data_IF_713566062703
#
_entry.id   IF_713566062703
#
_cell.length_a   1.000
_cell.length_b   1.000
_cell.length_c   1.000
_cell.angle_alpha   90.00
_cell.angle_beta   90.00
_cell.angle_gamma   90.00
#
_symmetry.space_group_name_H-M   'P 1'
#
loop_
_entity.id
_entity.type
_entity.pdbx_description
1 polymer ?
#
# COMPACT_ATOMS: atom_id res chain seq x y z
N UNK A 1 -10.45 8.23 -80.58
CA UNK A 1 -9.16 7.62 -81.07
C UNK A 1 -9.37 6.69 -81.51
N UNK A 2 -9.37 6.20 -82.58
CA UNK A 2 -9.46 4.57 -83.15
C UNK A 2 -7.94 3.99 -83.34
N UNK A 3 -7.92 3.30 -82.91
CA UNK A 3 -6.47 2.80 -82.67
C UNK A 3 -5.88 1.50 -83.70
N UNK A 4 -5.16 1.28 -83.96
CA UNK A 4 -4.96 0.16 -84.96
C UNK A 4 -4.94 -1.55 -84.62
N UNK A 5 -5.62 -2.49 -85.68
CA UNK A 5 -5.74 -3.78 -84.78
C UNK A 5 -4.38 -4.38 -84.04
N UNK A 6 -3.07 -3.74 -84.64
CA UNK A 6 -1.82 -4.48 -83.43
C UNK A 6 -1.80 -3.97 -82.46
N UNK A 7 -2.18 -2.58 -82.06
CA UNK A 7 -2.30 -1.65 -80.84
C UNK A 7 -3.14 -2.54 -79.92
N UNK A 8 -4.57 -2.96 -80.65
CA UNK A 8 -5.87 -3.60 -79.54
C UNK A 8 -5.30 -4.76 -79.15
N UNK A 9 -4.15 -5.71 -80.07
CA UNK A 9 -3.99 -6.66 -79.83
C UNK A 9 -2.83 -6.84 -78.81
N UNK A 10 -2.02 -6.17 -79.02
CA UNK A 10 -0.57 -5.47 -78.19
C UNK A 10 -1.16 -5.28 -76.44
N UNK A 11 -2.74 -4.62 -76.17
CA UNK A 11 -3.00 -4.45 -74.94
C UNK A 11 -3.79 -5.83 -74.41
N UNK A 12 -4.50 -6.70 -75.01
CA UNK A 12 -4.65 -7.99 -74.34
C UNK A 12 -4.02 -8.57 -74.63
N UNK A 13 -2.78 -8.77 -75.32
CA UNK A 13 -1.54 -10.00 -74.43
C UNK A 13 -1.13 -9.30 -73.23
N UNK A 14 -0.68 -8.02 -73.32
CA UNK A 14 -0.47 -7.26 -71.53
C UNK A 14 -1.21 -7.21 -70.50
N UNK A 15 -2.67 -7.75 -70.67
CA UNK A 15 -3.35 -8.35 -69.93
C UNK A 15 -3.13 -9.26 -69.50
N UNK A 16 -3.16 -10.51 -70.40
CA UNK A 16 -2.99 -11.74 -70.64
C UNK A 16 -1.11 -12.25 -69.26
N UNK A 17 0.01 -11.64 -70.11
CA UNK A 17 0.94 -11.54 -70.17
C UNK A 17 1.23 -11.34 -68.23
N UNK A 18 0.59 -10.17 -68.35
CA UNK A 18 1.40 -9.07 -67.03
C UNK A 18 0.33 -8.55 -66.33
N UNK A 19 -1.18 -8.83 -66.17
CA UNK A 19 -2.56 -8.22 -65.73
C UNK A 19 -2.54 -7.27 -65.92
N UNK A 20 -1.59 -6.16 -66.51
CA UNK A 20 -2.45 -4.77 -66.88
C UNK A 20 -3.41 -4.21 -68.05
N UNK A 21 -4.08 -3.40 -67.64
CA UNK A 21 -5.09 -2.70 -68.73
C UNK A 21 -4.91 -1.66 -68.56
N UNK A 22 -5.52 -0.52 -69.36
CA UNK A 22 -5.72 0.84 -69.97
C UNK A 22 -7.07 1.28 -68.19
N UNK A 23 -6.54 1.84 -67.84
CA UNK A 23 -7.61 3.20 -66.55
C UNK A 23 -7.73 4.23 -67.05
N UNK A 24 -9.14 4.83 -66.08
CA UNK A 24 -9.21 6.24 -65.95
C UNK A 24 -10.14 6.95 -67.71
N UNK A 25 -9.93 7.92 -67.69
CA UNK A 25 -10.70 8.58 -68.43
C UNK A 25 -10.20 8.62 -69.96
N UNK A 26 -9.40 7.81 -70.17
CA UNK A 26 -8.59 7.37 -71.53
C UNK A 26 -9.83 6.61 -72.19
N UNK A 27 -10.58 5.43 -71.36
CA UNK A 27 -11.22 4.02 -71.39
C UNK A 27 -12.09 5.04 -72.48
N UNK A 28 -12.52 6.34 -72.15
CA UNK A 28 -13.90 6.97 -72.78
C UNK A 28 -13.97 7.51 -73.90
N UNK A 29 -12.51 7.89 -74.86
CA UNK A 29 -11.85 8.40 -75.83
C UNK A 29 -11.42 7.64 -76.83
N UNK A 30 -11.19 6.05 -76.55
CA UNK A 30 -11.06 5.30 -77.46
C UNK A 30 -12.39 4.53 -78.06
N UNK A 31 -12.42 4.61 -79.47
CA UNK A 31 -13.54 4.06 -80.83
C UNK A 31 -13.15 3.28 -80.71
N UNK A 32 -13.84 1.25 -80.85
CA UNK A 32 -13.12 0.18 -81.24
C UNK A 32 -14.37 -0.01 -82.66
N UNK A 33 -14.10 -1.05 -83.45
CA UNK A 33 -14.71 -1.45 -84.44
C UNK A 33 -14.77 -3.21 -83.81
N UNK A 34 -13.79 -3.53 -83.34
CA UNK A 34 -13.70 -5.10 -82.83
C UNK A 34 -14.41 -5.59 -81.73
N UNK A 35 -14.99 -6.35 -81.56
CA UNK A 35 -15.78 -7.35 -80.39
C UNK A 35 -15.00 -7.30 -79.34
N UNK A 36 -13.62 -8.25 -79.51
CA UNK A 36 -12.71 -8.38 -77.95
C UNK A 36 -12.52 -7.20 -77.64
N UNK A 37 -11.90 -6.51 -78.30
CA UNK A 37 -11.42 -5.41 -78.07
C UNK A 37 -12.28 -3.98 -77.15
N UNK A 38 -13.64 -4.28 -77.42
CA UNK A 38 -14.21 -3.49 -76.42
C UNK A 38 -14.84 -4.27 -75.71
N UNK A 39 -14.88 -5.86 -75.25
CA UNK A 39 -15.14 -6.35 -74.32
C UNK A 39 -13.91 -6.35 -73.52
N UNK A 40 -12.61 -6.13 -74.24
CA UNK A 40 -11.60 -5.87 -72.84
C UNK A 40 -11.76 -4.28 -72.39
N UNK A 41 -12.21 -3.55 -73.26
CA UNK A 41 -12.54 -2.05 -72.75
C UNK A 41 -13.48 -1.64 -71.67
N UNK A 42 -14.05 -2.72 -71.93
CA UNK A 42 -15.54 -2.61 -70.87
C UNK A 42 -15.14 -2.96 -69.37
N UNK A 43 -14.75 -4.66 -69.30
CA UNK A 43 -13.79 -4.86 -68.18
C UNK A 43 -12.91 -4.08 -67.43
N UNK A 44 -12.07 -3.84 -68.27
CA UNK A 44 -11.27 -2.50 -67.55
C UNK A 44 -11.60 -1.30 -66.58
N UNK A 45 -13.29 -0.62 -67.57
CA UNK A 45 -14.10 0.24 -66.63
C UNK A 45 -14.17 -0.40 -65.66
N UNK A 46 -14.96 -1.05 -65.32
CA UNK A 46 -15.32 -2.32 -64.48
C UNK A 46 -14.46 -2.32 -63.24
N UNK A 47 -13.42 -2.91 -63.90
CA UNK A 47 -12.14 -2.83 -62.55
C UNK A 47 -11.53 -1.41 -61.83
N UNK A 48 -11.30 -0.65 -63.16
CA UNK A 48 -10.93 0.93 -62.82
C UNK A 48 -12.36 1.06 -61.52
N UNK A 49 -12.84 1.03 -61.80
CA UNK A 49 -14.45 1.34 -61.42
C UNK A 49 -14.60 0.85 -59.25
N UNK A 50 -14.23 -0.64 -59.89
CA UNK A 50 -14.18 -0.79 -58.59
C UNK A 50 -13.08 -1.00 -57.89
N UNK A 51 -11.64 -0.59 -58.17
CA UNK A 51 -10.57 -0.45 -57.78
C UNK A 51 -10.60 1.27 -57.07
N UNK A 52 -11.31 2.11 -57.57
CA UNK A 52 -11.35 3.34 -57.20
C UNK A 52 -12.17 3.65 -56.53
N UNK A 53 -13.48 2.66 -55.78
CA UNK A 53 -14.07 2.59 -54.76
C UNK A 53 -12.95 1.92 -53.94
N UNK A 54 -12.98 0.93 -53.99
CA UNK A 54 -12.31 -0.16 -52.80
C UNK A 54 -11.46 1.07 -52.36
N UNK A 55 -10.21 1.74 -53.08
CA UNK A 55 -9.69 2.83 -52.90
C UNK A 55 -10.17 4.00 -51.91
N UNK A 56 -11.49 4.81 -52.35
CA UNK A 56 -12.14 5.26 -51.50
C UNK A 56 -12.51 4.96 -50.01
N UNK A 57 -13.22 3.83 -50.15
CA UNK A 57 -13.49 3.36 -49.26
C UNK A 57 -12.44 2.68 -47.82
N UNK A 58 -11.00 2.50 -48.14
CA UNK A 58 -9.78 2.23 -47.25
C UNK A 58 -9.89 3.64 -47.34
N UNK A 59 -9.45 4.80 -48.15
CA UNK A 59 -9.00 6.01 -47.42
C UNK A 59 -9.85 6.83 -46.55
N UNK A 60 -11.31 6.06 -46.86
CA UNK A 60 -12.00 7.02 -45.53
C UNK A 60 -11.82 6.28 -44.24
N UNK A 61 -11.94 4.77 -44.28
CA UNK A 61 -11.99 4.04 -43.68
C UNK A 61 -10.57 4.62 -42.26
N UNK A 62 -9.33 4.29 -42.98
CA UNK A 62 -8.15 5.00 -42.51
C UNK A 62 -8.11 6.65 -41.65
N UNK A 63 -8.76 7.50 -42.88
CA UNK A 63 -9.01 8.72 -41.85
C UNK A 63 -9.82 8.42 -40.67
N UNK A 64 -10.78 8.12 -40.84
CA UNK A 64 -11.85 7.29 -39.33
C UNK A 64 -11.08 7.50 -38.06
N UNK A 65 -10.13 6.29 -38.60
CA UNK A 65 -9.48 5.77 -37.89
C UNK A 65 -8.50 6.60 -37.02
N UNK A 66 -7.56 7.25 -37.85
CA UNK A 66 -6.35 8.25 -37.36
C UNK A 66 -6.77 9.11 -36.19
N UNK A 67 -8.68 9.73 -36.63
CA UNK A 67 -9.33 10.57 -35.57
C UNK A 67 -9.73 9.75 -34.59
N UNK A 68 -9.84 8.71 -34.70
CA UNK A 68 -10.55 7.75 -33.43
C UNK A 68 -9.13 7.79 -32.65
N UNK A 69 -7.88 7.05 -32.95
CA UNK A 69 -6.92 7.08 -32.75
C UNK A 69 -6.30 8.34 -31.99
N UNK A 70 -6.40 9.55 -32.42
CA UNK A 70 -5.72 10.72 -31.93
C UNK A 70 -6.96 10.88 -30.46
N UNK A 71 -7.95 10.56 -30.45
CA UNK A 71 -8.85 11.24 -29.53
C UNK A 71 -9.13 10.29 -28.58
N UNK A 72 -8.56 8.88 -28.69
CA UNK A 72 -8.32 7.86 -27.50
C UNK A 72 -6.96 8.51 -26.79
N UNK A 73 -5.55 8.72 -27.78
CA UNK A 73 -4.61 9.31 -27.31
C UNK A 73 -4.51 10.77 -26.25
N UNK A 74 -5.61 11.61 -26.90
CA UNK A 74 -6.02 12.17 -25.61
C UNK A 74 -6.46 12.06 -24.54
N UNK A 75 -7.52 10.66 -24.21
CA UNK A 75 -7.81 10.24 -23.69
C UNK A 75 -7.14 9.84 -22.22
N UNK A 76 -6.20 9.04 -23.15
CA UNK A 76 -5.09 8.19 -22.32
C UNK A 76 -4.11 8.86 -21.66
N UNK A 77 -3.96 10.36 -22.25
CA UNK A 77 -2.87 11.16 -21.50
C UNK A 77 -3.56 12.12 -20.52
N UNK A 78 -4.79 12.43 -20.55
CA UNK A 78 -5.86 12.91 -19.46
C UNK A 78 -5.71 11.90 -18.24
N UNK A 79 -6.15 10.61 -18.63
CA UNK A 79 -6.47 9.53 -17.70
C UNK A 79 -4.86 9.56 -16.94
N UNK A 80 -3.83 9.25 -17.85
CA UNK A 80 -2.64 9.38 -16.87
C UNK A 80 -2.16 10.42 -16.28
N UNK A 81 -2.41 11.54 -16.04
CA UNK A 81 -2.13 12.59 -15.54
C UNK A 81 -3.47 12.52 -14.00
N UNK A 82 -4.37 12.02 -14.46
CA UNK A 82 -5.72 11.82 -13.14
C UNK A 82 -5.20 10.64 -12.56
N UNK A 83 -4.74 9.70 -12.46
CA UNK A 83 -3.78 8.72 -12.12
C UNK A 83 -2.94 8.74 -10.85
N UNK A 84 -1.66 9.95 -12.08
CA UNK A 84 -0.67 10.48 -11.57
C UNK A 84 -0.91 11.44 -9.51
N UNK A 85 -2.21 12.30 -9.91
CA UNK A 85 -2.34 13.10 -9.05
C UNK A 85 -3.43 12.16 -8.13
N UNK A 86 -3.77 11.04 -8.42
CA UNK A 86 -4.85 10.22 -7.48
C UNK A 86 -3.87 9.41 -6.60
N UNK A 87 -2.57 8.80 -6.86
CA UNK A 87 -1.26 8.20 -6.35
C UNK A 87 -0.60 9.31 -5.27
N UNK A 88 -0.49 10.29 -5.61
CA UNK A 88 -0.07 11.45 -4.82
C UNK A 88 -0.78 11.53 -3.82
N UNK A 89 -2.23 11.77 -4.05
CA UNK A 89 -3.39 11.66 -2.79
C UNK A 89 -3.18 10.65 -1.69
N UNK A 90 -2.86 9.56 -2.70
CA UNK A 90 -3.21 8.48 -1.56
C UNK A 90 -1.75 8.17 -1.09
N UNK A 91 -0.46 8.73 -1.55
CA UNK A 91 0.57 8.12 -0.56
C UNK A 91 0.89 9.64 0.35
N UNK A 92 0.37 10.89 0.15
CA UNK A 92 0.29 11.85 0.84
C UNK A 92 -0.80 11.10 2.44
N UNK A 93 -2.22 10.97 1.85
CA UNK A 93 -3.06 10.31 3.39
C UNK A 93 -2.84 8.85 3.61
N UNK A 94 -1.60 8.18 3.21
CA UNK A 94 -0.86 6.92 4.07
C UNK A 94 -0.01 7.56 4.68
N UNK A 95 0.88 8.47 4.44
CA UNK A 95 1.71 9.29 5.43
C UNK A 95 1.27 9.94 6.17
N UNK A 96 -0.13 10.33 6.13
CA UNK A 96 -0.80 10.90 7.20
C UNK A 96 -1.20 10.11 8.49
N UNK A 97 -1.69 8.97 7.77
CA UNK A 97 -2.80 8.05 8.60
C UNK A 97 -1.08 6.58 9.20
N UNK A 98 -0.15 6.31 8.73
CA UNK A 98 1.07 5.73 9.10
C UNK A 98 1.64 6.97 10.67
N UNK A 99 1.52 8.56 10.41
CA UNK A 99 2.05 9.08 11.33
C UNK A 99 1.35 9.18 12.49
N UNK A 100 0.17 9.24 12.16
CA UNK A 100 -1.26 9.02 13.20
C UNK A 100 -1.16 7.44 13.69
N UNK A 101 -0.87 6.36 13.80
CA UNK A 101 -1.00 5.20 13.63
C UNK A 101 0.60 5.00 14.84
N UNK A 102 1.27 5.82 14.35
CA UNK A 102 2.75 5.96 14.69
C UNK A 102 2.89 6.98 16.27
N UNK A 103 2.47 7.91 16.39
CA UNK A 103 1.88 8.79 17.22
C UNK A 103 1.21 8.02 18.35
N UNK A 104 -0.21 7.37 17.82
CA UNK A 104 -1.11 6.26 18.85
C UNK A 104 -0.22 5.60 19.12
N UNK A 105 0.78 4.77 19.01
CA UNK A 105 1.42 3.34 19.04
C UNK A 105 2.22 4.05 20.71
N UNK A 106 2.86 5.12 20.15
CA UNK A 106 4.41 5.97 21.22
C UNK A 106 3.53 6.28 22.03
N UNK A 107 2.37 7.08 21.69
CA UNK A 107 1.57 7.40 23.18
C UNK A 107 1.02 6.56 24.08
N UNK A 108 0.72 5.45 23.52
CA UNK A 108 0.22 3.82 23.95
C UNK A 108 1.04 3.43 24.89
N UNK A 109 2.26 2.76 24.44
CA UNK A 109 3.64 2.96 25.12
C UNK A 109 4.28 3.60 26.63
N UNK A 110 4.05 5.17 26.05
CA UNK A 110 4.47 6.05 26.86
C UNK A 110 3.40 5.82 28.41
N UNK A 111 1.82 5.74 28.13
CA UNK A 111 0.96 5.73 29.12
C UNK A 111 1.19 4.33 29.51
N UNK A 112 1.46 3.02 29.09
CA UNK A 112 1.62 2.36 29.46
C UNK A 112 2.71 1.82 30.51
N UNK A 113 4.27 2.53 30.17
CA UNK A 113 4.99 2.50 31.06
C UNK A 113 4.66 4.05 32.25
N UNK A 114 4.35 4.91 32.14
CA UNK A 114 3.38 6.06 33.18
C UNK A 114 2.26 5.12 34.75
N UNK A 115 1.36 4.51 33.76
CA UNK A 115 0.49 3.85 35.19
C UNK A 115 1.36 2.57 35.21
N UNK A 116 2.03 1.62 34.81
CA UNK A 116 2.85 0.45 35.39
C UNK A 116 3.94 1.09 36.78
N UNK A 117 4.07 2.32 36.62
CA UNK A 117 5.33 3.10 37.33
C UNK A 117 4.51 3.75 38.44
N UNK A 118 3.28 4.53 38.03
CA UNK A 118 2.06 4.31 39.06
C UNK A 118 1.56 3.30 39.45
N UNK A 119 1.52 2.69 39.72
CA UNK A 119 0.61 1.03 40.08
C UNK A 119 2.01 0.40 41.29
N UNK A 120 3.17 0.41 40.54
CA UNK A 120 4.09 0.07 41.42
C UNK A 120 4.65 1.02 42.47
N UNK A 121 4.45 2.48 42.20
CA UNK A 121 4.95 2.97 43.43
C UNK A 121 4.03 3.27 44.60
N UNK A 122 2.47 2.97 44.15
CA UNK A 122 1.70 3.29 44.79
C UNK A 122 1.57 1.75 45.73
N UNK A 123 1.95 0.58 45.10
CA UNK A 123 2.50 -0.78 45.94
C UNK A 123 3.21 -0.56 47.13
N UNK A 124 4.39 -0.15 46.87
CA UNK A 124 5.65 0.15 47.89
C UNK A 124 5.06 1.01 48.71
N UNK A 125 3.94 2.14 48.42
CA UNK A 125 3.99 3.34 49.52
C UNK A 125 2.84 2.29 50.43
N UNK A 126 1.81 1.65 49.58
CA UNK A 126 1.33 0.54 50.85
C UNK A 126 2.02 -0.20 51.76
N UNK A 127 2.99 -0.72 50.99
CA UNK A 127 3.91 -1.90 52.19
C UNK A 127 4.56 -1.24 52.82
N UNK A 128 4.69 0.08 53.01
CA UNK A 128 6.01 1.39 53.80
C UNK A 128 4.77 1.52 55.36
N UNK A 129 3.49 1.92 54.68
CA UNK A 129 2.77 1.81 55.46
C UNK A 129 2.39 1.04 56.68
N UNK A 130 2.08 -0.21 56.07
CA UNK A 130 2.37 -1.29 56.70
C UNK A 130 3.16 -1.56 57.65
N UNK A 131 4.05 -1.40 57.30
CA UNK A 131 5.25 -1.90 58.08
C UNK A 131 5.48 -1.26 59.03
N UNK A 132 5.21 0.44 59.11
CA UNK A 132 5.41 1.73 60.17
C UNK A 132 3.83 1.22 60.92
N UNK A 133 2.96 0.62 60.80
CA UNK A 133 1.90 0.25 61.49
C UNK A 133 2.21 -0.51 62.28
N UNK A 134 2.68 -1.82 61.78
CA UNK A 134 3.19 -3.02 62.75
C UNK A 134 4.20 -2.98 63.73
N UNK A 135 5.25 -2.11 63.22
CA UNK A 135 6.45 -1.19 63.86
C UNK A 135 5.93 -0.46 65.23
N UNK A 136 5.14 0.46 65.00
CA UNK A 136 4.34 1.26 66.09
C UNK A 136 3.49 0.63 67.37
N UNK A 137 2.34 -1.00 66.83
CA UNK A 137 1.81 -1.44 67.42
C UNK A 137 2.85 -2.42 68.49
N UNK A 138 3.97 -3.03 67.59
CA UNK A 138 4.32 -3.47 68.31
C UNK A 138 5.46 -2.79 69.22
N UNK A 139 5.94 -2.05 69.04
CA UNK A 139 6.61 -1.45 70.03
C UNK A 139 5.82 -0.39 71.42
N UNK A 140 4.30 -0.25 70.32
CA UNK A 140 3.71 0.44 71.82
C UNK A 140 3.10 -0.92 72.69
N UNK A 141 3.14 -2.01 72.84
CA UNK A 141 2.55 -3.48 73.00
C UNK A 141 4.36 -4.02 73.84
N UNK A 142 5.54 -3.67 73.47
CA UNK A 142 6.51 -3.73 73.94
C UNK A 142 6.52 -3.01 75.30
N UNK A 143 6.39 -1.33 75.00
CA UNK A 143 6.17 -0.21 76.14
C UNK A 143 5.27 -0.89 77.16
N UNK A 144 3.61 -1.27 77.13
CA UNK A 144 3.36 -1.70 78.09
C UNK A 144 3.15 -3.10 78.63
N UNK A 145 4.28 -3.99 77.95
CA UNK A 145 4.62 -4.83 78.99
C UNK A 145 5.49 -4.80 79.94
N UNK A 146 6.93 -3.89 79.85
CA UNK A 146 7.97 -3.70 80.05
C UNK A 146 7.42 -3.04 81.40
N UNK A 147 6.29 -2.17 81.46
CA UNK A 147 5.50 -0.91 82.10
C UNK A 147 4.49 -2.16 83.10
N UNK A 148 3.65 -2.85 82.48
CA UNK A 148 3.10 -3.80 83.67
C UNK A 148 3.85 -4.90 84.04
N UNK A 149 4.77 -5.44 83.27
CA UNK A 149 4.66 -6.83 83.71
C UNK A 149 6.59 -6.98 84.40
N UNK A 150 7.11 -5.92 84.18
CA UNK A 150 8.80 -5.60 84.40
C UNK A 150 9.90 -6.45 83.63
N UNK A 151 10.90 -6.26 83.97
CA UNK A 151 12.23 -7.68 83.03
C UNK A 151 11.86 -8.87 83.25
N UNK A 152 10.60 -9.51 83.07
CA UNK A 152 9.68 -10.89 83.13
C UNK A 152 10.65 -11.28 82.27
N UNK A 153 10.63 -12.96 81.56
CA UNK A 153 10.90 -13.75 81.07
C UNK A 153 9.94 -13.41 79.82
N UNK A 154 8.77 -13.37 80.06
CA UNK A 154 7.32 -12.88 79.08
C UNK A 154 7.65 -11.64 78.09
N UNK A 155 8.25 -10.57 78.96
CA UNK A 155 8.84 -9.17 78.08
C UNK A 155 10.46 -9.98 77.35
N UNK A 156 11.32 -10.92 77.35
CA UNK A 156 12.15 -10.91 76.78
C UNK A 156 11.60 -12.24 75.53
N UNK A 157 10.52 -12.63 75.92
CA UNK A 157 9.79 -13.71 74.66
C UNK A 157 9.24 -12.82 73.55
N UNK A 158 8.27 -11.76 73.96
CA UNK A 158 8.07 -10.93 73.09
C UNK A 158 8.85 -10.27 72.02
N UNK A 159 9.85 -9.80 72.88
CA UNK A 159 10.83 -8.81 71.99
C UNK A 159 11.94 -9.82 70.89
N UNK A 160 12.25 -11.02 71.24
CA UNK A 160 13.04 -12.37 70.68
C UNK A 160 11.82 -12.66 69.40
N UNK A 161 10.07 -12.81 69.84
CA UNK A 161 9.50 -12.63 68.40
C UNK A 161 9.23 -11.58 67.70
N UNK A 162 9.30 -10.87 68.54
CA UNK A 162 9.24 -9.51 67.88
C UNK A 162 10.15 -9.09 66.77
N UNK A 163 11.62 -9.08 66.79
CA UNK A 163 12.55 -9.19 66.62
C UNK A 163 12.81 -10.53 65.32
N UNK A 164 12.41 -11.59 65.22
CA UNK A 164 12.14 -12.24 64.42
C UNK A 164 11.00 -12.19 63.28
N UNK A 165 9.67 -11.56 63.68
CA UNK A 165 9.18 -11.37 63.07
C UNK A 165 9.19 -10.21 61.62
N UNK A 166 9.64 -9.32 62.45
CA UNK A 166 9.72 -8.17 61.61
C UNK A 166 11.06 -7.99 60.91
N UNK A 167 11.64 -9.37 61.12
CA UNK A 167 13.16 -9.77 60.26
C UNK A 167 12.32 -10.62 59.31
N UNK A 168 11.29 -11.59 59.30
CA UNK A 168 10.37 -11.83 58.15
C UNK A 168 9.78 -11.14 57.09
N UNK A 169 9.00 -9.74 57.97
CA UNK A 169 8.42 -8.67 57.38
C UNK A 169 9.54 -8.44 56.42
N UNK A 170 10.51 -7.57 57.02
CA UNK A 170 11.59 -6.77 56.29
C UNK A 170 12.08 -7.20 54.85
N UNK A 171 12.62 -8.97 55.05
CA UNK A 171 13.43 -9.72 54.07
C UNK A 171 11.87 -9.98 53.21
N UNK A 172 10.71 -10.11 53.27
CA UNK A 172 9.59 -10.30 52.04
C UNK A 172 9.52 -8.63 51.61
N UNK A 173 9.19 -7.56 52.67
CA UNK A 173 9.19 -6.43 51.50
C UNK A 173 10.07 -5.78 50.85
N UNK A 174 11.46 -5.85 51.63
CA UNK A 174 12.44 -5.86 50.17
C UNK A 174 13.04 -6.71 49.37
N UNK A 175 12.46 -7.91 49.77
CA UNK A 175 12.45 -9.29 48.30
C UNK A 175 11.82 -8.57 47.32
N UNK A 176 10.43 -8.32 47.73
CA UNK A 176 9.23 -8.37 46.13
C UNK A 176 9.78 -6.52 46.03
N UNK A 177 9.89 -5.65 47.24
CA UNK A 177 9.99 -4.65 46.25
C UNK A 177 11.25 -4.56 45.55
N UNK A 178 12.64 -5.43 45.82
CA UNK A 178 13.58 -5.78 44.87
C UNK A 178 13.73 -6.06 43.28
N UNK A 179 12.64 -7.42 44.02
CA UNK A 179 12.30 -8.05 42.58
C UNK A 179 11.70 -7.35 41.56
N UNK A 180 10.73 -5.98 41.90
CA UNK A 180 10.12 -5.33 41.12
C UNK A 180 10.90 -4.01 40.73
N UNK A 181 11.53 -3.53 41.58
CA UNK A 181 12.67 -2.77 40.83
C UNK A 181 13.90 -3.49 40.19
N UNK A 182 14.53 -4.51 40.09
CA UNK A 182 15.06 -5.49 38.98
C UNK A 182 14.33 -5.88 37.85
N UNK A 183 12.94 -5.86 37.89
CA UNK A 183 12.27 -5.80 36.08
C UNK A 183 12.08 -4.78 36.11
N UNK A 184 12.07 -3.46 36.85
CA UNK A 184 11.95 -2.20 36.17
C UNK A 184 13.32 -1.81 35.49
N UNK A 185 14.19 -1.99 35.51
CA UNK A 185 15.93 -1.79 35.21
C UNK A 185 16.27 -2.78 33.63
N UNK A 186 15.65 -4.12 34.15
CA UNK A 186 15.62 -5.29 33.23
C UNK A 186 14.63 -4.87 31.60
N UNK A 187 13.62 -4.12 32.47
CA UNK A 187 12.71 -3.55 30.93
C UNK A 187 13.01 -2.85 30.46
N UNK A 188 13.85 -1.07 30.53
CA UNK A 188 14.34 -0.52 30.16
C UNK A 188 15.52 -0.32 28.75
N UNK A 189 16.46 -2.27 29.39
CA UNK A 189 17.84 -2.10 28.51
C UNK A 189 17.55 -3.21 27.36
N UNK A 190 16.19 -3.46 27.04
CA UNK A 190 15.60 -4.58 25.73
C UNK A 190 15.52 -3.50 24.50
N UNK A 191 16.29 -3.49 23.86
CA UNK A 191 16.39 -2.77 22.69
C UNK A 191 15.00 -3.65 21.83
N UNK A 192 14.23 -2.98 21.01
CA UNK A 192 13.35 -2.96 20.49
C UNK A 192 13.84 -3.30 19.32
N UNK A 193 13.63 -5.07 18.99
CA UNK A 193 13.78 -5.54 17.51
C UNK A 193 12.56 -4.83 16.74
N UNK A 194 13.28 -4.34 15.29
CA UNK A 194 12.47 -3.42 14.05
C UNK A 194 11.31 -4.67 13.86
N UNK A 195 10.14 -4.13 13.80
CA UNK A 195 9.17 -5.09 13.65
C UNK A 195 9.02 -5.15 12.10
N UNK A 196 9.49 -6.18 11.68
CA UNK A 196 9.28 -7.10 10.05
C UNK A 196 7.75 -6.02 9.88
N UNK A 197 8.12 -5.73 8.80
CA UNK A 197 6.74 -4.75 7.99
C UNK A 197 6.91 -5.81 6.95
N UNK A 198 5.85 -7.02 6.65
CA UNK A 198 5.33 -7.50 5.73
C UNK A 198 3.89 -6.54 4.88
#
# INVERSE_FOLDING_TARGET
>A
MKLTKEIEDSFIALLEDRGVQLEGNILKLIKTDNPEFKKYIDNAKEADAKARRDRLAITKQVQSQMQDLELKKTLLEEKAVENEDLLKNLEEALEAAEGAKKAAIDDLDLLQKKTQFELIGNIVNVALWVIMAVGVTTTVLYVVALFLNGNGPDTTLIGNTWSNLLGILLTNSFSIIGTIMGVKYASETTPKKPSESV
#
